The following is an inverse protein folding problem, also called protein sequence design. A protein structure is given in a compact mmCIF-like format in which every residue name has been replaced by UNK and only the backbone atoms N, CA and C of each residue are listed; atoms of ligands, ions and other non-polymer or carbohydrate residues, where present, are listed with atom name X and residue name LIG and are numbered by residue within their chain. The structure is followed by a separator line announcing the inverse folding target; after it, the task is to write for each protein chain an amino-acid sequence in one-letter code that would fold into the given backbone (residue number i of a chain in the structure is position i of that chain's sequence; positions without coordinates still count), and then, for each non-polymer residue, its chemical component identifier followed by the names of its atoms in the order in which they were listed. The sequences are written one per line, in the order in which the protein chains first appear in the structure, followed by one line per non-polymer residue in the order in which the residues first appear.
data_IF_182206024845
#
_entry.id   IF_182206024845
#
_cell.length_a   1.000
_cell.length_b   1.000
_cell.length_c   1.000
_cell.angle_alpha   90.00
_cell.angle_beta   90.00
_cell.angle_gamma   90.00
#
_symmetry.space_group_name_H-M   'P 1'
#
loop_
_entity.id
_entity.type
_entity.pdbx_description
1 polymer ?
#
# COMPACT_ATOMS: atom_id res chain seq x y z
N UNK A 1 -7.38 16.33 -17.99
CA UNK A 1 -7.12 16.35 -16.43
C UNK A 1 -8.34 15.97 -15.89
N UNK A 2 -9.25 15.02 -15.26
CA UNK A 2 -10.51 14.86 -14.60
C UNK A 2 -11.09 16.33 -13.76
N UNK A 3 -11.86 17.14 -13.26
CA UNK A 3 -12.36 18.20 -13.06
C UNK A 3 -13.10 17.91 -11.53
N UNK A 4 -11.95 18.72 -10.62
CA UNK A 4 -11.97 18.96 -8.95
C UNK A 4 -13.18 18.72 -8.93
N UNK A 5 -13.94 18.03 -7.84
CA UNK A 5 -15.34 18.33 -7.26
C UNK A 5 -14.66 18.56 -6.16
N UNK A 6 -15.61 19.75 -5.58
CA UNK A 6 -15.20 20.94 -4.38
C UNK A 6 -15.45 19.92 -3.08
N UNK A 7 -16.61 19.42 -3.21
CA UNK A 7 -16.88 18.47 -1.87
C UNK A 7 -16.09 17.65 -1.62
N UNK A 8 -15.71 16.97 -2.82
CA UNK A 8 -14.78 15.61 -2.57
C UNK A 8 -13.24 16.13 -2.15
N UNK A 9 -12.86 17.66 -2.68
CA UNK A 9 -11.84 18.24 -1.78
C UNK A 9 -11.64 18.22 -0.72
N UNK A 10 -12.79 18.95 -0.15
CA UNK A 10 -12.83 18.88 1.27
C UNK A 10 -12.96 17.84 2.19
N UNK A 11 -13.12 17.12 1.56
CA UNK A 11 -13.41 15.70 2.94
C UNK A 11 -12.61 14.79 3.04
N UNK A 12 -11.34 15.91 3.67
CA UNK A 12 -10.14 15.31 4.44
C UNK A 12 -11.16 15.38 6.09
N UNK A 13 -11.85 15.92 6.43
CA UNK A 13 -12.13 14.83 7.71
C UNK A 13 -13.21 13.65 7.62
N UNK A 14 -13.51 13.67 6.67
CA UNK A 14 -14.10 12.27 6.47
C UNK A 14 -13.15 11.27 6.08
N UNK A 15 -12.01 11.77 5.39
CA UNK A 15 -11.08 11.09 5.02
C UNK A 15 -10.23 10.54 6.29
N UNK A 16 -9.99 11.47 7.26
CA UNK A 16 -8.82 10.57 8.47
C UNK A 16 -9.92 9.40 9.39
N UNK A 17 -10.83 10.25 9.11
CA UNK A 17 -11.98 9.48 10.36
C UNK A 17 -12.24 8.27 9.62
N UNK A 18 -12.07 8.00 8.00
CA UNK A 18 -11.99 6.65 7.58
C UNK A 18 -10.34 5.95 8.18
N UNK A 19 -9.60 6.37 8.18
CA UNK A 19 -8.14 5.74 8.75
C UNK A 19 -8.48 5.47 10.15
N UNK A 20 -8.86 6.00 11.06
CA UNK A 20 -8.94 5.42 12.38
C UNK A 20 -9.94 3.74 12.58
N UNK A 21 -10.50 3.65 11.75
CA UNK A 21 -11.23 2.23 11.83
C UNK A 21 -10.21 0.80 11.63
N UNK A 22 -8.94 1.56 10.98
CA UNK A 22 -8.65 0.73 10.88
C UNK A 22 -6.51 0.55 11.15
N UNK A 23 -6.64 1.93 11.55
CA UNK A 23 -5.01 2.32 12.41
C UNK A 23 -5.25 3.63 13.25
N UNK A 24 -4.19 3.58 14.42
CA UNK A 24 -4.40 4.46 15.39
C UNK A 24 -3.86 5.96 15.15
N UNK A 25 -4.69 6.54 15.64
CA UNK A 25 -4.49 8.14 15.39
C UNK A 25 -3.04 8.70 15.35
N UNK A 26 -2.35 8.45 16.37
CA UNK A 26 -0.85 8.66 15.87
C UNK A 26 0.12 8.38 14.90
N UNK A 27 -0.56 6.95 14.33
CA UNK A 27 -0.08 6.62 13.10
C UNK A 27 -0.49 7.41 11.85
N UNK A 28 -1.62 8.47 11.86
CA UNK A 28 -2.20 9.46 10.57
C UNK A 28 -1.66 10.63 11.04
N UNK A 29 -0.58 10.90 10.18
CA UNK A 29 -0.30 11.78 10.08
C UNK A 29 -0.87 13.47 9.34
N UNK A 30 -0.05 14.40 8.51
CA UNK A 30 -1.02 15.86 8.22
C UNK A 30 -1.19 15.14 6.63
N UNK A 31 -2.10 15.62 6.29
CA UNK A 31 -2.72 15.30 5.26
C UNK A 31 -1.80 16.51 3.97
N UNK A 32 -1.54 15.44 2.85
CA UNK A 32 -0.40 15.71 1.88
C UNK A 32 -1.01 15.91 0.69
N UNK A 33 -2.01 15.63 0.30
CA UNK A 33 -2.64 15.90 -1.24
C UNK A 33 -4.18 14.97 -0.83
N UNK A 34 -4.43 15.93 -2.35
CA UNK A 34 -5.99 15.42 -2.66
C UNK A 34 -5.88 15.22 -4.47
N UNK A 35 -6.08 14.07 -5.17
CA UNK A 35 -5.94 14.07 -6.19
C UNK A 35 -7.20 12.98 -6.59
N UNK A 36 -7.86 14.23 -8.13
CA UNK A 36 -9.07 13.78 -9.12
C UNK A 36 -8.77 12.83 -9.57
N UNK A 37 -9.35 11.39 -9.04
CA UNK A 37 -8.89 10.28 -10.34
C UNK A 37 -10.37 10.25 -11.62
N UNK A 38 -11.17 10.64 -11.27
CA UNK A 38 -12.73 10.49 -12.05
C UNK A 38 -13.13 12.41 -11.35
N UNK A 39 -14.30 12.27 -11.89
CA UNK A 39 -15.06 13.66 -11.88
C UNK A 39 -15.92 13.36 -10.42
N UNK A 40 -15.80 12.24 -10.22
CA UNK A 40 -16.55 12.06 -8.66
C UNK A 40 -15.71 10.94 -7.81
N UNK A 41 -14.92 10.95 -7.90
CA UNK A 41 -13.96 10.28 -7.36
C UNK A 41 -12.64 10.79 -7.10
N UNK A 42 -11.90 11.12 -5.44
CA UNK A 42 -10.74 11.83 -5.78
C UNK A 42 -10.61 10.63 -4.37
N UNK A 43 -8.85 10.74 -4.36
CA UNK A 43 -7.86 10.12 -3.60
C UNK A 43 -7.12 11.21 -2.49
N UNK A 44 -7.34 11.25 -1.38
CA UNK A 44 -6.68 11.91 -0.14
C UNK A 44 -5.60 10.96 0.35
N UNK A 45 -4.36 12.00 0.56
CA UNK A 45 -3.14 11.39 1.13
C UNK A 45 -2.89 11.87 2.46
N UNK A 46 -2.43 10.90 3.15
CA UNK A 46 -2.00 11.39 4.85
C UNK A 46 -0.45 10.72 4.69
N UNK A 47 0.48 11.74 5.34
CA UNK A 47 1.97 11.22 6.12
C UNK A 47 1.31 9.59 6.81
N UNK A 48 2.37 7.93 6.89
CA UNK A 48 1.71 7.09 7.56
C UNK A 48 2.94 7.75 8.40
N UNK A 49 3.08 7.57 10.28
CA UNK A 49 3.90 7.58 11.48
C UNK A 49 4.01 6.36 11.80
N UNK A 50 4.05 4.67 11.07
CA UNK A 50 3.71 3.85 11.17
C UNK A 50 5.11 3.29 11.68
N UNK A 51 5.59 2.55 12.27
CA UNK A 51 6.92 2.63 12.58
C UNK A 51 7.09 0.61 11.64
N UNK A 52 8.47 1.14 11.50
CA UNK A 52 8.55 0.03 10.05
C UNK A 52 8.12 0.68 8.44
N UNK A 53 7.22 1.99 8.27
CA UNK A 53 6.67 2.45 6.94
C UNK A 53 7.36 3.62 6.89
N UNK A 54 8.18 4.17 6.61
CA UNK A 54 8.64 5.36 6.37
C UNK A 54 8.97 5.58 5.11
N UNK A 55 8.45 7.09 4.97
CA UNK A 55 8.20 7.26 3.35
C UNK A 55 6.97 6.96 2.73
N UNK A 56 5.66 5.87 3.80
CA UNK A 56 4.41 5.63 3.22
C UNK A 56 3.40 6.23 3.64
N UNK A 57 2.50 6.42 2.42
CA UNK A 57 1.55 7.49 2.98
C UNK A 57 0.28 6.29 2.70
N UNK A 58 -0.72 7.13 4.29
CA UNK A 58 -1.98 6.56 3.71
C UNK A 58 -2.60 7.21 2.72
N UNK A 59 -3.94 5.93 2.06
CA UNK A 59 -4.56 6.88 0.92
C UNK A 59 -6.06 6.24 1.02
N UNK A 60 -7.02 7.07 0.97
CA UNK A 60 -8.41 7.17 0.84
C UNK A 60 -9.32 7.37 -0.33
N UNK A 61 -9.90 6.75 -0.83
CA UNK A 61 -10.89 7.17 -2.33
C UNK A 61 -11.84 7.22 -1.87
N UNK A 62 -12.37 8.61 -1.96
CA UNK A 62 -13.68 8.86 -1.73
C UNK A 62 -14.61 9.37 -2.92
N UNK A 63 -15.88 9.18 -3.21
CA UNK A 63 -16.91 9.23 -4.23
C UNK A 63 -17.84 10.11 -3.58
N UNK A 64 -19.16 10.70 -4.28
CA UNK A 64 -20.44 10.56 -4.23
C UNK A 64 -21.05 10.04 -5.70
N UNK A 65 -22.14 9.50 -5.33
CA UNK A 65 -23.27 9.23 -6.28
C UNK A 65 -23.66 9.95 -6.69
N UNK A 66 -24.13 10.50 -8.11
CA UNK A 66 -24.91 10.98 -9.19
C UNK A 66 -26.21 11.92 -8.35
N UNK A 67 -26.22 13.32 -8.20
CA UNK A 67 -27.21 14.20 -7.68
C UNK A 67 -27.03 13.38 -5.98
N UNK A 68 -26.25 13.35 -5.34
CA UNK A 68 -26.49 13.00 -3.76
C UNK A 68 -25.18 13.86 -3.78
N UNK A 69 -25.38 14.61 -2.36
CA UNK A 69 -24.40 15.62 -1.53
C UNK A 69 -23.35 15.10 -0.89
N UNK A 70 -23.96 13.38 -0.50
CA UNK A 70 -23.24 13.14 0.56
C UNK A 70 -21.83 11.91 -0.12
N UNK A 71 -20.93 12.23 0.71
CA UNK A 71 -19.54 11.42 0.66
C UNK A 71 -19.47 10.14 0.85
N UNK A 72 -19.08 9.08 0.53
CA UNK A 72 -18.88 7.89 0.52
C UNK A 72 -17.28 7.34 0.74
N UNK A 73 -16.91 6.71 1.32
CA UNK A 73 -15.36 6.02 1.22
C UNK A 73 -15.65 4.35 0.55
N UNK A 74 -14.87 4.77 -0.47
CA UNK A 74 -14.34 3.15 -1.40
C UNK A 74 -13.26 2.11 -0.83
N UNK A 75 -12.47 2.80 -0.37
CA UNK A 75 -10.92 2.50 0.24
C UNK A 75 -10.44 2.78 1.07
N UNK A 76 -9.54 2.18 1.79
CA UNK A 76 -8.48 2.83 2.73
C UNK A 76 -7.12 1.80 2.79
N UNK A 77 -5.99 2.52 2.56
CA UNK A 77 -5.11 1.58 2.37
C UNK A 77 -3.43 2.65 3.11
N UNK A 78 -2.66 1.34 2.40
CA UNK A 78 -1.03 2.36 2.69
C UNK A 78 -0.44 1.90 1.48
N UNK A 79 -0.08 3.15 0.83
CA UNK A 79 0.85 2.90 -0.78
C UNK A 79 2.38 3.41 -0.10
N UNK A 80 3.35 2.88 -0.93
CA UNK A 80 4.53 3.63 -0.78
C UNK A 80 4.68 5.01 -1.38
N UNK A 81 4.82 6.09 -0.85
CA UNK A 81 5.52 7.33 -1.15
C UNK A 81 6.89 7.51 -1.41
N UNK A 82 7.14 8.10 -2.10
CA UNK A 82 8.43 8.70 -3.02
C UNK A 82 9.91 8.14 -2.04
N UNK A 83 9.37 8.38 -0.72
CA UNK A 83 10.50 8.68 0.09
C UNK A 83 11.08 6.62 0.75
N UNK A 84 9.51 6.11 0.42
CA UNK A 84 9.36 4.78 0.62
C UNK A 84 10.28 4.02 0.67
N UNK A 85 11.09 2.86 1.03
CA UNK A 85 11.59 1.74 0.91
C UNK A 85 11.10 0.56 0.48
N UNK A 86 10.94 0.30 -0.41
CA UNK A 86 10.97 -0.92 -0.99
C UNK A 86 11.37 -1.82 -1.32
N UNK A 87 10.59 -2.97 -0.92
CA UNK A 87 10.64 -4.73 -1.06
C UNK A 87 12.05 -4.42 -2.82
N UNK A 88 13.21 -5.25 -2.47
CA UNK A 88 13.88 -5.82 -3.79
C UNK A 88 13.02 -6.85 -4.14
N UNK A 89 13.58 -6.81 -5.57
CA UNK A 89 12.96 -7.61 -6.58
C UNK A 89 13.05 -8.99 -6.43
N UNK A 90 11.49 -9.72 -7.01
CA UNK A 90 11.83 -10.94 -6.11
C UNK A 90 12.65 -11.65 -6.63
N UNK A 91 13.33 -12.60 -6.61
CA UNK A 91 13.69 -14.07 -6.75
C UNK A 91 13.88 -15.10 -6.29
N UNK A 92 13.71 -16.08 -7.24
CA UNK A 92 13.10 -17.79 -6.90
C UNK A 92 14.12 -17.55 -5.65
N UNK A 93 13.78 -19.03 -4.73
CA UNK A 93 13.96 -19.67 -3.19
C UNK A 93 14.86 -19.94 -3.37
N UNK A 94 15.34 -20.61 -4.64
CA UNK A 94 16.81 -21.29 -4.99
C UNK A 94 17.83 -20.19 -4.53
N UNK A 95 17.18 -19.24 -5.65
CA UNK A 95 18.53 -18.03 -5.63
C UNK A 95 18.76 -17.75 -4.05
N UNK A 96 17.78 -17.32 -3.33
CA UNK A 96 17.97 -17.23 -1.85
C UNK A 96 18.82 -17.65 -1.09
N UNK A 97 19.21 -19.03 -0.89
CA UNK A 97 20.07 -19.68 -0.26
C UNK A 97 21.32 -19.48 -0.40
N UNK A 98 21.86 -19.58 0.69
CA UNK A 98 23.66 -19.28 0.38
C UNK A 98 24.09 -20.61 -0.06
N UNK A 99 25.65 -20.48 -0.44
CA UNK A 99 26.45 -21.62 -1.17
C UNK A 99 26.21 -22.64 -0.32
N UNK A 100 26.29 -22.78 0.91
CA UNK A 100 26.73 -24.00 1.63
C UNK A 100 24.90 -24.84 1.75
N UNK A 101 23.84 -24.08 2.16
CA UNK A 101 22.64 -25.07 1.51
C UNK A 101 22.58 -25.10 0.47
N UNK A 102 23.10 -24.41 -0.97
CA UNK A 102 23.18 -24.71 -2.40
C UNK A 102 23.42 -26.36 -2.95
N UNK A 103 24.79 -26.03 -1.61
CA UNK A 103 25.84 -27.53 -2.35
C UNK A 103 24.89 -28.87 -1.39
N UNK A 104 24.42 -28.51 -0.02
CA UNK A 104 23.82 -29.71 0.53
C UNK A 104 22.79 -30.09 -0.18
N UNK A 105 22.04 -29.51 -0.67
CA UNK A 105 20.64 -29.86 -1.57
C UNK A 105 21.32 -30.07 -2.99
N UNK A 106 22.19 -29.93 -3.46
CA UNK A 106 22.69 -31.01 -4.97
C UNK A 106 23.27 -31.99 -4.45
N UNK A 107 24.27 -32.02 -2.82
CA UNK A 107 24.58 -33.89 -2.61
C UNK A 107 23.22 -34.43 -2.14
N UNK A 108 22.03 -33.68 -2.00
CA UNK A 108 21.08 -34.60 -1.48
C UNK A 108 20.16 -34.89 -2.65
N UNK A 109 20.33 -34.48 -3.84
CA UNK A 109 19.61 -34.68 -5.07
C UNK A 109 20.64 -36.17 -5.76
N UNK A 110 21.56 -36.00 -5.65
CA UNK A 110 22.34 -36.64 -6.28
C UNK A 110 22.60 -38.15 -5.53
N UNK A 111 22.53 -38.30 -4.24
CA UNK A 111 22.14 -38.86 -3.35
C UNK A 111 21.04 -39.79 -3.61
N UNK A 112 19.80 -39.22 -3.79
CA UNK A 112 18.52 -39.80 -4.09
C UNK A 112 18.71 -40.45 -5.36
N UNK A 113 19.39 -39.60 -6.55
CA UNK A 113 19.61 -40.21 -7.76
C UNK A 113 19.81 -41.82 -8.00
N UNK A 114 21.23 -41.95 -7.15
CA UNK A 114 21.91 -43.37 -7.18
C UNK A 114 21.33 -43.95 -6.20
N UNK A 115 20.36 -44.41 -5.71
CA UNK A 115 19.47 -44.62 -4.46
C UNK A 115 18.06 -45.42 -5.30
N UNK A 116 17.69 -44.74 -6.10
CA UNK A 116 16.44 -44.86 -7.30
C UNK A 116 16.55 -45.70 -7.87
N UNK A 117 17.77 -46.03 -8.91
CA UNK A 117 18.47 -47.08 -9.77
C UNK A 117 18.70 -48.37 -9.34
#
# INVERSE_FOLDING_TARGET
MPKKDAVLSEAVDLAREALREIAPDEQVGEHLSVTAEEDRLHTHRFAAVKPGYHGWEWFVAVARAPRVKKVTVCEVGLLPGNDSLLAPAWVPWAERMDEQEKKQMAAEEAAAESAGG
#
